data_IF_689300512411
#
_entry.id   IF_689300512411
#
_cell.length_a   1.000
_cell.length_b   1.000
_cell.length_c   1.000
_cell.angle_alpha   90.00
_cell.angle_beta   90.00
_cell.angle_gamma   90.00
#
_symmetry.space_group_name_H-M   'P 1'
#
loop_
_entity.id
_entity.type
_entity.pdbx_description
1 polymer ?
#
# COMPACT_ATOMS: atom_id res chain seq x y z
N UNK A 1 27.21 -8.80 5.27
CA UNK A 1 27.58 -10.41 5.45
C UNK A 1 27.78 -10.89 3.86
N UNK A 2 28.99 -11.37 3.62
CA UNK A 2 28.78 -11.76 2.36
C UNK A 2 28.34 -13.21 2.15
N UNK A 3 27.61 -13.32 1.01
CA UNK A 3 26.73 -14.66 0.54
C UNK A 3 27.66 -14.88 0.04
N UNK A 4 28.03 -16.69 0.10
CA UNK A 4 28.89 -17.14 -0.38
C UNK A 4 28.46 -17.22 -1.88
N UNK A 5 28.96 -16.27 -2.61
CA UNK A 5 28.56 -16.33 -4.31
C UNK A 5 28.74 -17.54 -5.02
N UNK A 6 29.68 -18.27 -4.61
CA UNK A 6 30.47 -19.70 -5.29
C UNK A 6 28.87 -20.60 -5.45
N UNK A 7 28.06 -21.03 -4.81
CA UNK A 7 27.07 -21.92 -4.59
C UNK A 7 25.86 -21.54 -5.53
N UNK A 8 25.47 -20.25 -5.91
CA UNK A 8 24.24 -20.03 -6.52
C UNK A 8 24.38 -19.90 -7.83
N UNK A 9 25.94 -20.05 -8.78
CA UNK A 9 26.04 -19.79 -10.08
C UNK A 9 25.70 -21.20 -10.77
N UNK A 10 26.06 -21.77 -10.26
CA UNK A 10 25.83 -23.14 -10.49
C UNK A 10 24.23 -23.67 -10.98
N UNK A 11 23.21 -22.89 -10.52
CA UNK A 11 21.95 -23.43 -10.49
C UNK A 11 20.80 -22.72 -11.08
N UNK A 12 21.66 -21.22 -11.56
CA UNK A 12 20.49 -20.85 -12.72
C UNK A 12 20.71 -21.11 -14.17
N UNK A 13 19.78 -20.93 -14.92
CA UNK A 13 19.72 -21.30 -16.11
C UNK A 13 20.15 -20.15 -16.94
N UNK A 14 19.98 -18.47 -16.03
CA UNK A 14 20.26 -17.52 -16.73
C UNK A 14 21.77 -16.84 -16.18
N UNK A 15 22.41 -16.12 -16.92
CA UNK A 15 23.92 -15.56 -16.35
C UNK A 15 23.38 -14.83 -15.17
N UNK A 16 24.44 -15.04 -13.87
CA UNK A 16 24.13 -14.60 -12.36
C UNK A 16 24.13 -12.76 -13.01
N UNK A 17 25.31 -12.72 -13.76
CA UNK A 17 25.47 -10.99 -13.62
C UNK A 17 24.13 -10.45 -14.31
N UNK A 18 23.31 -10.70 -15.42
CA UNK A 18 22.68 -10.21 -16.01
C UNK A 18 21.31 -9.90 -15.00
N UNK A 19 21.04 -11.03 -13.90
CA UNK A 19 19.86 -10.97 -12.78
C UNK A 19 20.52 -9.94 -11.88
N UNK A 20 21.70 -9.69 -11.38
CA UNK A 20 22.38 -9.22 -10.69
C UNK A 20 21.95 -7.77 -11.10
N UNK A 21 22.69 -7.57 -12.43
CA UNK A 21 22.32 -6.38 -12.82
C UNK A 21 20.95 -5.79 -12.73
N UNK A 22 20.13 -6.51 -13.34
CA UNK A 22 18.02 -6.53 -13.44
C UNK A 22 18.40 -5.91 -11.74
N UNK A 23 18.25 -6.70 -11.16
CA UNK A 23 18.15 -6.55 -9.51
C UNK A 23 18.89 -5.59 -8.80
N UNK A 24 19.79 -4.72 -8.91
CA UNK A 24 20.46 -3.84 -8.70
C UNK A 24 19.68 -2.62 -9.58
N UNK A 25 19.48 -2.79 -10.97
CA UNK A 25 18.65 -1.51 -12.00
C UNK A 25 17.23 -0.76 -11.50
N UNK A 26 16.86 -2.15 -10.65
CA UNK A 26 15.57 -2.03 -10.92
C UNK A 26 15.17 -1.50 -9.06
N UNK A 27 16.25 -2.11 -8.62
CA UNK A 27 16.09 -1.92 -6.68
C UNK A 27 16.68 -0.76 -6.58
N UNK A 28 17.51 0.35 -6.94
CA UNK A 28 18.72 0.93 -7.26
C UNK A 28 18.92 1.04 -5.45
N UNK A 29 19.48 0.22 -5.24
CA UNK A 29 19.51 0.00 -3.41
C UNK A 29 21.21 0.82 -3.66
N UNK A 30 21.08 1.94 -3.52
CA UNK A 30 22.27 3.10 -2.77
C UNK A 30 22.33 2.72 -0.94
N UNK A 31 23.06 2.01 -0.74
CA UNK A 31 23.45 1.25 0.74
C UNK A 31 24.14 3.39 1.02
N UNK A 32 23.46 3.79 1.67
CA UNK A 32 23.72 4.76 2.15
C UNK A 32 23.79 4.70 3.75
N UNK A 33 24.60 4.56 4.54
CA UNK A 33 25.36 4.40 5.57
C UNK A 33 25.87 5.37 7.12
N UNK A 34 24.58 6.36 7.19
CA UNK A 34 24.42 7.26 8.27
C UNK A 34 22.65 7.64 8.17
N UNK A 35 22.61 7.27 9.60
CA UNK A 35 21.15 7.72 9.74
C UNK A 35 21.21 9.04 10.07
N UNK A 36 20.60 10.17 10.18
CA UNK A 36 20.29 11.55 10.10
C UNK A 36 19.58 11.57 11.32
N UNK A 37 19.83 11.98 12.59
CA UNK A 37 18.65 12.33 13.29
C UNK A 37 17.63 13.44 12.41
N UNK A 38 16.73 13.23 12.28
CA UNK A 38 15.76 14.35 11.34
C UNK A 38 15.12 15.30 12.34
N UNK A 39 15.39 16.33 12.34
CA UNK A 39 14.44 17.09 12.85
C UNK A 39 13.16 17.40 11.44
N UNK A 40 12.37 16.82 12.12
CA UNK A 40 11.13 17.17 10.27
C UNK A 40 10.75 18.68 10.36
N UNK A 41 11.10 19.17 9.30
CA UNK A 41 10.15 20.81 9.63
C UNK A 41 8.87 20.61 9.63
N UNK A 42 8.07 21.74 10.48
CA UNK A 42 6.70 21.88 10.90
C UNK A 42 6.18 22.29 8.62
N UNK A 43 5.83 21.47 8.24
CA UNK A 43 5.57 21.65 6.63
C UNK A 43 3.83 21.89 7.24
N UNK A 44 3.88 23.19 6.43
CA UNK A 44 1.97 23.32 6.51
C UNK A 44 1.50 22.55 5.51
N UNK A 45 0.23 22.14 6.62
CA UNK A 45 -0.78 21.13 6.44
C UNK A 45 -1.20 20.90 4.94
N UNK A 46 -1.31 21.42 3.96
CA UNK A 46 -1.93 21.38 2.26
C UNK A 46 -0.46 20.92 1.85
N UNK A 47 0.67 21.49 2.00
CA UNK A 47 1.77 21.30 1.79
C UNK A 47 2.47 19.54 1.52
N UNK A 48 2.00 19.29 3.21
CA UNK A 48 2.45 17.79 3.11
C UNK A 48 1.40 16.86 2.52
N UNK A 49 -0.05 17.24 1.70
CA UNK A 49 -1.20 16.89 1.17
C UNK A 49 -0.52 16.50 -0.57
N UNK A 50 0.34 17.91 -0.67
CA UNK A 50 1.07 17.67 -2.07
C UNK A 50 2.46 17.41 -1.94
N UNK A 51 3.05 16.95 -0.90
CA UNK A 51 3.99 16.02 -0.34
C UNK A 51 3.60 14.65 -1.45
N UNK A 52 2.50 14.39 -0.94
CA UNK A 52 2.44 12.90 -0.50
C UNK A 52 1.46 11.80 -1.96
N UNK A 53 0.80 13.30 -2.59
CA UNK A 53 -0.47 13.06 -3.49
C UNK A 53 -0.41 13.75 -4.94
N UNK A 54 0.29 13.06 -5.76
CA UNK A 54 0.72 13.13 -7.43
C UNK A 54 -0.75 13.76 -8.38
N UNK A 55 -1.93 13.45 -8.16
CA UNK A 55 -2.75 13.15 -8.80
C UNK A 55 -3.54 14.96 -7.95
N UNK A 56 -3.18 16.07 -9.14
CA UNK A 56 -4.44 17.27 -8.65
C UNK A 56 -5.50 17.23 -8.19
N UNK A 57 -6.31 16.31 -8.90
CA UNK A 57 -7.69 16.45 -8.54
C UNK A 57 -7.39 15.54 -7.02
N UNK A 58 -7.38 14.45 -6.49
CA UNK A 58 -7.75 14.78 -5.09
C UNK A 58 -6.40 15.02 -4.08
N UNK A 59 -5.68 15.51 -4.33
CA UNK A 59 -4.60 16.78 -3.81
C UNK A 59 -6.14 18.12 -3.25
N UNK A 60 -6.74 18.32 -4.61
CA UNK A 60 -7.66 19.57 -4.02
C UNK A 60 -8.88 19.19 -3.55
N UNK A 61 -9.05 17.70 -3.39
CA UNK A 61 -9.88 17.42 -2.69
C UNK A 61 -9.71 17.25 -1.13
N UNK A 62 -8.75 16.67 -1.21
CA UNK A 62 -8.11 16.56 0.17
C UNK A 62 -7.90 17.72 1.09
N UNK A 63 -7.28 18.91 0.20
CA UNK A 63 -7.05 20.19 0.75
C UNK A 63 -8.34 21.02 1.00
N UNK A 64 -9.63 21.00 0.47
CA UNK A 64 -10.53 21.86 0.36
C UNK A 64 -11.31 20.73 1.99
N UNK A 65 -11.44 19.53 2.21
CA UNK A 65 -11.60 18.78 3.32
C UNK A 65 -11.05 19.02 4.74
N UNK A 66 -9.47 19.43 4.39
CA UNK A 66 -9.18 20.06 5.46
C UNK A 66 -9.17 21.31 5.78
N UNK A 67 -9.31 22.01 5.34
CA UNK A 67 -9.76 23.72 4.94
C UNK A 67 -11.04 23.68 5.56
N UNK A 68 -11.81 22.55 5.30
CA UNK A 68 -13.20 22.61 6.52
C UNK A 68 -13.61 22.32 7.36
N UNK A 69 -12.48 21.28 7.99
CA UNK A 69 -11.78 20.69 9.27
C UNK A 69 -10.99 22.27 10.37
N UNK A 70 -10.35 22.75 9.55
CA UNK A 70 -9.33 23.69 10.22
C UNK A 70 -9.74 23.99 11.85
N UNK A 71 -10.65 24.00 11.96
CA UNK A 71 -11.25 24.43 12.95
C UNK A 71 -11.38 23.65 13.83
N UNK A 72 -11.56 22.68 13.61
CA UNK A 72 -12.32 21.19 14.19
C UNK A 72 -10.89 20.50 14.89
N UNK A 73 -11.39 20.10 16.62
CA UNK A 73 -10.14 19.75 17.79
C UNK A 73 -10.59 18.18 17.35
N UNK A 74 -11.51 17.50 17.00
CA UNK A 74 -11.91 16.32 17.00
C UNK A 74 -12.41 15.98 15.75
N UNK A 75 -11.89 14.75 14.89
CA UNK A 75 -12.63 14.35 14.24
C UNK A 75 -12.93 12.66 14.30
N UNK A 76 -14.12 12.43 13.33
CA UNK A 76 -14.25 11.15 13.43
C UNK A 76 -14.98 10.28 12.14
N UNK A 77 -14.05 9.40 11.99
CA UNK A 77 -14.49 8.70 10.19
C UNK A 77 -14.69 6.99 10.42
N UNK A 78 -15.43 6.66 9.23
CA UNK A 78 -15.54 5.26 8.70
C UNK A 78 -14.84 5.37 7.82
N UNK A 79 -13.71 4.14 7.67
CA UNK A 79 -12.96 3.60 6.40
C UNK A 79 -13.38 2.20 6.05
N UNK A 80 -13.07 2.17 5.14
CA UNK A 80 -13.10 0.76 4.41
C UNK A 80 -12.50 0.80 2.68
N UNK A 81 -11.86 0.15 2.23
CA UNK A 81 -11.16 -0.80 0.81
C UNK A 81 -12.15 -1.88 0.40
N UNK A 82 -12.23 -1.90 -0.84
CA UNK A 82 -13.06 -2.54 -1.46
C UNK A 82 -12.06 -3.44 -2.81
N UNK A 83 -11.82 -4.54 -3.12
CA UNK A 83 -11.25 -5.17 -4.15
C UNK A 83 -11.90 -6.41 -4.65
N UNK A 84 -11.82 -6.13 -6.31
CA UNK A 84 -12.77 -7.40 -7.40
C UNK A 84 -11.56 -7.80 -8.03
N UNK A 85 -12.18 -8.97 -8.65
CA UNK A 85 -11.49 -9.87 -9.82
C UNK A 85 -9.77 -9.88 -9.46
N UNK A 86 -9.61 -10.37 -8.08
CA UNK A 86 -8.50 -10.46 -7.59
C UNK A 86 -7.67 -11.83 -8.82
N UNK A 87 -6.55 -11.37 -8.97
CA UNK A 87 -5.63 -12.53 -9.64
C UNK A 87 -5.86 -12.30 -11.34
N UNK A 88 -7.09 -11.35 -11.60
CA UNK A 88 -7.23 -11.51 -13.16
C UNK A 88 -6.48 -9.63 -13.83
N UNK A 89 -7.08 -9.87 -14.96
CA UNK A 89 -6.47 -8.71 -15.19
C UNK A 89 -7.26 -6.76 -15.17
N UNK A 90 -8.91 -7.69 -15.35
CA UNK A 90 -9.66 -6.68 -14.40
C UNK A 90 -9.90 -6.53 -13.18
N UNK A 91 -8.72 -6.88 -12.57
CA UNK A 91 -8.59 -6.37 -10.99
C UNK A 91 -8.35 -4.84 -10.85
N UNK A 92 -9.50 -4.28 -10.03
CA UNK A 92 -9.82 -2.99 -9.53
C UNK A 92 -9.85 -2.95 -7.87
N UNK A 93 -9.54 -1.88 -7.24
CA UNK A 93 -9.59 -1.49 -5.81
C UNK A 93 -10.09 -0.30 -5.74
N UNK A 94 -10.73 -0.21 -4.80
CA UNK A 94 -11.44 1.23 -4.78
C UNK A 94 -11.53 1.55 -2.97
N UNK A 95 -11.13 2.83 -2.74
CA UNK A 95 -10.76 3.14 -1.19
C UNK A 95 -11.82 4.30 -0.86
N UNK A 96 -12.35 4.48 0.23
CA UNK A 96 -12.87 5.36 1.06
C UNK A 96 -13.43 5.77 2.13
N UNK A 97 -14.00 6.31 2.97
CA UNK A 97 -14.03 7.25 4.13
C UNK A 97 -15.13 8.09 4.07
N UNK A 98 -15.70 8.21 5.20
CA UNK A 98 -16.99 9.07 5.33
C UNK A 98 -16.60 9.60 6.83
N UNK A 99 -16.74 11.09 7.05
CA UNK A 99 -16.66 11.96 7.77
C UNK A 99 -18.05 12.02 8.91
N UNK A 100 -18.03 11.86 10.32
CA UNK A 100 -18.94 11.48 10.77
C UNK A 100 -18.67 12.89 11.89
N UNK A 101 -19.94 13.29 12.45
CA UNK A 101 -20.35 14.35 14.04
C UNK A 101 -21.59 13.67 14.70
N UNK A 102 -21.32 12.82 15.32
CA UNK A 102 -22.25 11.76 15.82
C UNK A 102 -23.11 11.07 14.85
N UNK A 103 -24.37 11.47 14.69
CA UNK A 103 -25.14 11.12 13.71
C UNK A 103 -25.28 11.60 12.18
N UNK A 104 -24.56 12.36 12.31
CA UNK A 104 -24.72 13.70 10.56
C UNK A 104 -23.59 13.22 10.11
N UNK A 105 -23.73 13.10 8.56
CA UNK A 105 -22.57 12.73 8.02
C UNK A 105 -22.23 14.53 7.33
N UNK A 106 -20.82 14.76 7.43
CA UNK A 106 -20.13 15.76 7.09
C UNK A 106 -19.64 15.73 5.92
N UNK A 107 -19.04 14.94 5.16
CA UNK A 107 -18.07 14.74 4.24
C UNK A 107 -17.60 13.37 4.09
N UNK A 108 -17.72 12.71 2.52
CA UNK A 108 -16.78 11.84 2.03
C UNK A 108 -16.01 11.59 1.07
N UNK A 109 -14.93 11.01 0.87
CA UNK A 109 -13.85 10.87 0.35
C UNK A 109 -13.81 9.24 -0.70
N UNK A 110 -13.87 8.97 -1.81
CA UNK A 110 -13.25 7.93 -2.32
C UNK A 110 -12.59 8.31 -3.65
N UNK A 111 -11.37 6.96 -3.83
CA UNK A 111 -10.79 6.75 -4.55
C UNK A 111 -10.60 5.70 -5.67
N UNK A 112 -10.10 5.54 -6.93
CA UNK A 112 -9.76 3.92 -7.10
C UNK A 112 -8.06 3.63 -6.76
N UNK A 113 -7.63 2.52 -6.74
CA UNK A 113 -6.46 2.20 -6.20
C UNK A 113 -5.63 1.69 -7.04
N UNK A 114 -4.51 1.59 -7.05
CA UNK A 114 -3.60 0.50 -8.09
C UNK A 114 -2.24 -0.10 -7.64
N UNK A 115 -2.26 -0.92 -8.13
CA UNK A 115 -0.43 -1.61 -7.94
C UNK A 115 -0.70 -2.28 -6.45
N UNK A 116 -0.05 -3.47 -6.33
CA UNK A 116 -0.08 -4.31 -4.96
C UNK A 116 -1.64 -4.64 -4.59
N UNK A 117 -2.16 -5.35 -5.28
CA UNK A 117 -3.68 -5.48 -5.56
C UNK A 117 -4.11 -6.36 -3.52
N UNK A 118 -4.56 -5.77 -3.06
CA UNK A 118 -5.16 -6.87 -1.91
C UNK A 118 -6.10 -5.35 -0.93
N UNK A 119 -7.21 -5.78 -0.36
CA UNK A 119 -7.94 -5.43 0.24
C UNK A 119 -7.54 -4.33 1.18
N UNK A 120 -6.17 -5.22 1.86
CA UNK A 120 -6.02 -4.56 2.89
C UNK A 120 -5.13 -3.09 2.87
N UNK A 121 -4.69 -3.12 1.34
CA UNK A 121 -4.04 -1.65 0.71
C UNK A 121 -4.96 -0.75 0.29
N UNK A 122 -5.82 -0.84 -0.38
CA UNK A 122 -7.42 -0.36 -0.33
C UNK A 122 -7.84 0.64 1.26
N UNK A 123 -7.99 -0.27 2.04
CA UNK A 123 -8.26 -0.04 3.70
C UNK A 123 -6.71 0.78 4.14
N UNK A 124 -5.96 0.57 4.01
CA UNK A 124 -5.06 1.38 4.50
C UNK A 124 -4.44 2.89 4.12
N UNK A 125 -4.93 3.07 2.66
CA UNK A 125 -5.20 4.23 1.50
C UNK A 125 -6.18 4.92 2.29
N UNK A 126 -7.69 4.03 2.56
CA UNK A 126 -8.55 5.24 3.22
C UNK A 126 -7.98 5.86 4.92
N UNK A 127 -7.67 4.88 5.53
CA UNK A 127 -6.84 5.46 7.18
C UNK A 127 -5.92 6.88 6.02
N UNK A 128 -5.15 6.31 5.84
CA UNK A 128 -4.15 7.48 4.93
C UNK A 128 -4.81 8.86 5.04
N UNK A 129 -5.43 8.62 3.55
CA UNK A 129 -6.28 10.13 3.09
C UNK A 129 -7.09 10.71 4.08
N UNK A 130 -7.56 10.19 5.23
CA UNK A 130 -8.40 10.37 6.30
C UNK A 130 -7.77 11.57 7.11
N UNK A 131 -6.42 10.63 7.24
CA UNK A 131 -5.17 11.41 8.19
C UNK A 131 -5.03 12.68 7.58
N UNK A 132 -4.70 12.97 6.04
CA UNK A 132 -4.38 13.98 5.23
C UNK A 132 -5.08 14.80 5.57
N UNK A 133 -6.50 14.75 6.16
CA UNK A 133 -7.48 15.93 6.12
C UNK A 133 -7.82 16.40 7.59
N UNK A 134 -6.82 16.15 8.71
CA UNK A 134 -6.93 16.19 10.08
C UNK A 134 -6.20 17.63 9.93
N UNK A 135 -6.62 18.90 11.10
CA UNK A 135 -5.77 19.43 11.01
C UNK A 135 -4.72 19.33 12.43
N UNK A 136 -4.15 19.92 12.37
CA UNK A 136 -2.77 19.92 13.53
C UNK A 136 -3.34 19.82 14.99
N UNK A 137 -2.82 19.01 15.71
CA UNK A 137 -2.70 18.75 17.17
C UNK A 137 -4.51 18.13 17.23
N UNK A 138 -4.86 17.69 16.34
CA UNK A 138 -6.43 16.99 16.01
C UNK A 138 -6.63 15.81 17.11
N UNK A 139 -7.89 15.70 17.53
CA UNK A 139 -8.03 13.87 17.95
C UNK A 139 -8.71 13.21 17.06
N UNK A 140 -8.34 12.54 16.50
CA UNK A 140 -8.99 11.40 15.19
C UNK A 140 -8.93 10.03 15.57
N UNK A 141 -10.53 9.77 15.24
CA UNK A 141 -11.03 8.42 15.83
C UNK A 141 -11.46 8.11 14.30
N UNK A 142 -10.92 6.33 13.99
CA UNK A 142 -11.40 5.98 12.89
C UNK A 142 -11.88 4.75 13.00
N UNK A 143 -13.07 4.23 12.38
CA UNK A 143 -13.66 3.02 12.84
C UNK A 143 -13.40 2.78 11.40
N UNK A 144 -12.78 0.80 11.63
CA UNK A 144 -11.96 -0.24 10.67
C UNK A 144 -12.77 -1.42 11.18
N UNK A 145 -13.18 -2.02 10.38
CA UNK A 145 -13.40 -3.37 10.52
C UNK A 145 -12.66 -4.63 10.49
N UNK A 146 -11.14 -3.84 10.12
CA UNK A 146 -9.83 -4.63 10.47
C UNK A 146 -9.20 -4.83 11.55
N UNK A 147 -9.31 -5.85 12.26
CA UNK A 147 -8.48 -6.04 13.39
C UNK A 147 -6.32 -5.92 13.20
N UNK A 148 -6.06 -6.17 12.18
CA UNK A 148 -4.94 -6.43 11.48
C UNK A 148 -4.63 -4.75 11.49
N UNK A 149 -4.98 -4.01 11.33
CA UNK A 149 -4.66 -2.26 11.09
C UNK A 149 -4.59 -2.09 12.44
N UNK A 150 -5.46 -1.66 12.72
CA UNK A 150 -5.15 -1.55 14.51
C UNK A 150 -4.19 -2.03 15.19
N UNK A 151 -4.05 -3.23 15.09
CA UNK A 151 -2.60 -3.94 15.87
C UNK A 151 -1.64 -3.50 14.95
N UNK A 152 -1.09 -3.19 13.60
CA UNK A 152 -0.33 -2.68 13.14
C UNK A 152 -0.23 -1.25 13.22
N UNK A 153 -1.00 -0.64 13.04
CA UNK A 153 -0.98 1.29 13.83
C UNK A 153 -0.17 1.47 15.30
N UNK A 154 -0.97 0.79 16.16
CA UNK A 154 -0.59 0.59 17.37
C UNK A 154 1.12 -0.13 17.45
N UNK A 155 1.53 -0.81 16.72
CA UNK A 155 2.74 -1.47 16.76
C UNK A 155 3.87 -0.51 15.95
N UNK A 156 3.59 0.29 14.99
CA UNK A 156 4.45 1.59 14.48
C UNK A 156 4.55 2.49 15.43
N UNK A 157 3.12 2.60 16.05
CA UNK A 157 3.36 4.22 17.04
C UNK A 157 3.90 4.14 18.15
N UNK A 158 4.33 2.53 18.85
CA UNK A 158 4.75 2.37 19.83
C UNK A 158 6.19 2.10 19.79
N UNK A 159 6.68 1.71 18.72
CA UNK A 159 7.97 1.28 18.91
C UNK A 159 9.03 1.93 17.55
N UNK A 160 10.23 2.01 17.72
CA UNK A 160 11.21 2.22 16.85
C UNK A 160 11.58 1.03 15.90
N UNK A 161 11.06 0.60 14.85
CA UNK A 161 10.96 -0.04 13.89
C UNK A 161 12.50 -0.02 12.81
N UNK A 162 13.34 -0.83 13.15
CA UNK A 162 14.49 -1.11 12.21
C UNK A 162 13.68 -1.30 10.37
N UNK A 163 14.69 -0.66 9.42
CA UNK A 163 14.65 -1.20 8.04
C UNK A 163 13.99 -2.43 8.04
N UNK A 164 14.40 -3.47 8.50
CA UNK A 164 14.22 -5.02 8.20
C UNK A 164 13.05 -5.56 8.49
N UNK A 165 12.68 -4.86 9.80
CA UNK A 165 11.21 -4.57 10.72
C UNK A 165 9.82 -3.88 9.79
N UNK A 166 10.18 -2.95 9.12
CA UNK A 166 9.50 -2.49 8.06
C UNK A 166 9.63 -3.25 6.78
N UNK A 167 9.89 -3.69 6.19
CA UNK A 167 10.30 -4.45 5.32
C UNK A 167 9.56 -5.47 5.40
N UNK A 168 8.85 -6.02 6.70
CA UNK A 168 8.04 -7.28 6.59
C UNK A 168 6.64 -6.68 6.52
N UNK A 169 6.29 -5.27 6.70
CA UNK A 169 5.14 -5.35 6.84
C UNK A 169 4.85 -5.13 5.53
N UNK A 170 3.07 -5.99 5.34
CA UNK A 170 2.57 -5.32 4.29
C UNK A 170 2.08 -3.78 4.40
N UNK A 171 2.12 -2.99 3.21
CA UNK A 171 1.69 -1.57 2.44
C UNK A 171 2.49 -0.87 3.60
N UNK A 172 3.90 -1.29 3.98
CA UNK A 172 4.91 -0.43 4.92
C UNK A 172 5.21 0.86 4.44
N UNK A 173 5.22 1.06 3.01
CA UNK A 173 5.20 2.57 2.27
C UNK A 173 3.63 3.28 2.95
N UNK A 174 3.13 2.96 3.28
CA UNK A 174 2.04 3.88 3.28
C UNK A 174 1.66 3.85 5.15
N UNK A 175 2.38 2.92 5.51
CA UNK A 175 2.07 2.85 6.87
C UNK A 175 2.99 4.03 7.55
N UNK A 176 4.29 4.12 6.37
CA UNK A 176 5.16 5.31 6.68
C UNK A 176 4.92 6.60 7.21
N UNK A 177 4.12 6.38 5.84
CA UNK A 177 3.37 7.73 5.03
C UNK A 177 2.90 8.04 6.71
N UNK A 178 1.63 7.59 6.93
CA UNK A 178 1.01 7.62 7.66
C UNK A 178 1.94 8.23 9.16
N UNK A 179 2.66 7.12 9.36
CA UNK A 179 3.26 7.91 10.65
C UNK A 179 3.98 9.32 10.58
N UNK A 180 4.28 9.58 9.21
CA UNK A 180 5.01 10.75 9.23
C UNK A 180 3.58 11.53 9.47
N UNK A 181 2.92 11.67 8.69
CA UNK A 181 1.45 12.46 9.10
C UNK A 181 0.84 13.06 10.34
N UNK A 182 1.05 11.54 10.96
CA UNK A 182 0.95 11.62 12.36
C UNK A 182 1.64 12.55 13.28
N UNK A 183 3.07 12.34 13.09
CA UNK A 183 3.98 12.69 13.77
C UNK A 183 4.23 14.15 13.29
N UNK A 184 4.17 14.66 12.05
CA UNK A 184 4.39 15.82 11.40
C UNK A 184 3.13 17.11 12.13
N UNK A 185 2.02 16.48 12.36
CA UNK A 185 0.62 17.31 12.71
C UNK A 185 0.53 16.81 13.89
N UNK A 186 1.19 16.04 14.91
CA UNK A 186 1.15 15.93 16.32
C UNK A 186 -0.22 15.13 16.83
N UNK A 187 -0.87 14.19 15.79
CA UNK A 187 -2.47 13.63 15.51
C UNK A 187 -2.57 12.72 16.75
N UNK A 188 -3.44 13.18 17.52
CA UNK A 188 -3.85 11.88 18.84
C UNK A 188 -5.08 10.87 18.00
N UNK A 189 -4.13 9.76 17.36
CA UNK A 189 -5.05 8.93 16.59
C UNK A 189 -5.59 7.60 17.18
N UNK A 190 -6.50 7.14 17.38
CA UNK A 190 -7.30 5.71 17.61
C UNK A 190 -7.82 5.30 16.52
N UNK A 191 -7.71 4.22 16.40
CA UNK A 191 -8.26 3.40 15.28
C UNK A 191 -9.06 2.15 16.08
N UNK A 192 -10.73 2.19 15.84
CA UNK A 192 -11.31 1.61 16.63
C UNK A 192 -12.06 0.59 15.85
N UNK A 193 -11.90 -0.65 16.75
CA UNK A 193 -12.83 -1.91 15.79
C UNK A 193 -14.39 -1.78 15.62
N UNK A 194 -14.91 -1.60 14.24
CA UNK A 194 -16.25 -1.92 14.03
C UNK A 194 -16.89 -3.03 13.67
N UNK A 195 -18.11 -4.10 13.69
CA UNK A 195 -18.15 -5.12 13.72
C UNK A 195 -18.78 -5.08 12.21
N UNK A 196 -17.92 -5.58 11.13
CA UNK A 196 -18.49 -5.75 10.07
C UNK A 196 -20.14 -6.15 9.63
N UNK A 197 -20.91 -5.72 9.13
CA UNK A 197 -22.15 -5.81 8.34
C UNK A 197 -23.26 -5.98 10.09
N UNK A 198 -22.97 -5.06 10.77
CA UNK A 198 -23.70 -5.26 11.93
C UNK A 198 -24.90 -4.19 12.12
N UNK A 199 -25.11 -3.81 11.13
CA UNK A 199 -26.38 -2.75 10.90
C UNK A 199 -25.77 -1.13 11.48
N UNK A 200 -24.30 -0.94 11.44
CA UNK A 200 -23.92 0.46 11.80
C UNK A 200 -23.87 1.05 10.44
N UNK A 201 -25.10 2.15 9.88
CA UNK A 201 -25.44 2.52 8.73
C UNK A 201 -23.83 3.19 8.28
N UNK A 202 -23.37 3.62 8.89
CA UNK A 202 -22.19 4.78 8.15
C UNK A 202 -20.99 3.48 7.53
N UNK A 203 -21.16 2.56 8.12
CA UNK A 203 -19.94 1.29 8.04
C UNK A 203 -20.53 0.81 6.78
N UNK A 204 -22.01 0.22 6.57
CA UNK A 204 -22.34 0.16 5.09
C UNK A 204 -22.44 1.12 4.07
N UNK A 205 -22.41 2.49 4.43
CA UNK A 205 -22.68 3.46 3.69
C UNK A 205 -20.69 3.49 3.03
N UNK A 206 -19.55 3.29 3.71
CA UNK A 206 -18.57 3.64 3.62
C UNK A 206 -18.04 2.17 2.73
N UNK A 207 -18.48 1.15 3.06
CA UNK A 207 -18.40 -0.11 2.09
C UNK A 207 -19.24 0.02 0.90
N UNK A 208 -20.33 0.75 0.21
CA UNK A 208 -20.75 0.82 -0.84
C UNK A 208 -20.03 2.29 -1.33
N UNK A 209 -19.33 3.01 -0.45
CA UNK A 209 -18.72 4.00 -0.86
C UNK A 209 -17.45 3.39 -1.66
N UNK A 210 -16.40 2.25 -1.08
CA UNK A 210 -15.58 1.74 -1.55
C UNK A 210 -15.64 0.77 -2.73
N UNK A 211 -16.89 0.36 -2.57
CA UNK A 211 -17.29 -0.69 -4.05
C UNK A 211 -17.24 0.48 -5.47
N UNK A 212 -18.13 1.58 -4.98
CA UNK A 212 -18.43 2.31 -6.25
C UNK A 212 -16.89 3.29 -6.69
N UNK A 213 -15.75 3.17 -5.83
CA UNK A 213 -14.70 3.50 -5.94
C UNK A 213 -13.65 3.11 -7.02
N UNK A 214 -14.23 1.62 -6.86
CA UNK A 214 -13.19 0.89 -7.90
C UNK A 214 -13.78 0.64 -9.61
N UNK A 215 -14.23 2.06 -9.98
CA UNK A 215 -14.32 2.36 -11.37
C UNK A 215 -13.72 4.11 -11.64
N UNK A 216 -13.25 4.65 -10.20
CA UNK A 216 -12.43 5.48 -10.47
C UNK A 216 -10.96 5.71 -10.75
N UNK A 217 -10.83 6.84 -11.32
CA UNK A 217 -9.50 7.04 -11.25
C UNK A 217 -8.82 6.60 -9.97
N UNK A 218 -7.34 6.02 -10.15
CA UNK A 218 -6.20 5.73 -9.14
C UNK A 218 -5.91 7.10 -8.26
N UNK A 219 -5.99 6.91 -7.33
CA UNK A 219 -4.68 7.94 -6.70
C UNK A 219 -3.54 7.42 -6.97
N UNK A 220 -2.51 8.40 -7.19
CA UNK A 220 -1.42 8.47 -7.42
C UNK A 220 -0.64 9.36 -6.30
N UNK A 221 0.37 8.30 -5.84
CA UNK A 221 1.50 8.86 -4.66
C UNK A 221 2.63 9.31 -5.29
N UNK A 222 3.24 10.57 -5.06
CA UNK A 222 4.39 10.80 -4.78
C UNK A 222 5.44 10.04 -3.96
N UNK A 223 6.01 8.94 -4.79
CA UNK A 223 6.88 8.13 -3.89
C UNK A 223 7.98 8.32 -3.87
N UNK A 224 8.59 9.18 -4.63
CA UNK A 224 9.92 9.72 -4.42
C UNK A 224 10.03 10.34 -2.81
N UNK A 225 9.47 10.75 -2.34
CA UNK A 225 9.81 11.60 -1.22
C UNK A 225 9.63 10.81 0.08
N UNK A 226 9.53 9.50 0.60
CA UNK A 226 9.53 8.57 1.53
C UNK A 226 10.70 9.23 3.27
N UNK A 227 11.46 10.17 2.52
CA UNK A 227 12.36 10.46 3.95
C UNK A 227 13.55 9.65 3.96
N UNK A 228 14.21 9.88 4.71
CA UNK A 228 15.91 9.17 4.69
C UNK A 228 15.58 7.45 5.68
N UNK A 229 14.77 7.26 5.65
CA UNK A 229 14.44 6.47 6.96
C UNK A 229 14.90 4.91 6.63
N UNK A 230 14.63 4.81 5.21
CA UNK A 230 14.80 2.85 4.79
C UNK A 230 14.96 3.82 3.43
N UNK A 231 15.68 2.39 2.77
CA UNK A 231 15.56 2.13 0.99
C UNK A 231 14.35 1.49 0.73
N UNK A 232 13.65 2.13 -0.39
CA UNK A 232 12.03 1.10 -0.63
C UNK A 232 12.71 0.77 -1.62
N UNK A 233 12.57 -1.08 -1.76
CA UNK A 233 12.71 -1.61 -3.03
C UNK A 233 11.73 -1.27 -4.10
N UNK A 234 12.45 -1.40 -5.35
CA UNK A 234 11.33 -1.12 -6.25
C UNK A 234 11.32 -2.22 -7.58
N UNK A 235 10.32 -2.99 -7.90
CA UNK A 235 10.06 -3.82 -9.20
C UNK A 235 9.31 -2.88 -10.32
N UNK A 236 10.68 -2.95 -11.12
CA UNK A 236 10.26 -2.11 -12.39
C UNK A 236 9.76 -0.42 -11.91
N UNK A 237 8.59 0.38 -12.13
CA UNK A 237 8.71 1.66 -11.78
C UNK A 237 7.91 1.56 -10.28
N UNK A 238 7.48 0.56 -9.85
CA UNK A 238 6.59 0.49 -8.66
C UNK A 238 7.86 0.37 -7.32
N UNK A 239 7.11 0.92 -6.18
CA UNK A 239 7.86 0.47 -5.09
C UNK A 239 7.24 -0.80 -4.42
N UNK A 240 7.73 -1.67 -4.04
CA UNK A 240 7.56 -3.27 -3.27
C UNK A 240 6.40 -2.39 -2.28
N UNK A 241 5.58 -2.67 -1.79
CA UNK A 241 4.58 -2.30 -1.04
C UNK A 241 3.93 -3.59 -0.61
N UNK A 242 4.61 -4.36 -0.39
CA UNK A 242 3.90 -5.58 0.27
C UNK A 242 5.65 -6.31 0.84
N UNK A 243 5.13 -7.16 2.24
CA UNK A 243 6.12 -7.99 2.35
C UNK A 243 7.49 -8.52 1.63
N UNK A 244 8.31 -8.29 1.71
CA UNK A 244 9.91 -8.00 0.87
C UNK A 244 10.28 -8.70 0.45
N UNK A 245 10.34 -10.71 1.99
CA UNK A 245 10.09 -11.53 1.81
C UNK A 245 9.31 -12.49 1.09
N UNK A 246 8.32 -11.98 1.14
CA UNK A 246 6.91 -12.55 0.47
C UNK A 246 7.30 -12.52 -1.37
N UNK A 247 7.51 -11.29 -1.23
CA UNK A 247 7.84 -10.75 -2.75
C UNK A 247 8.83 -11.38 -3.58
N UNK A 248 10.10 -11.86 -2.95
CA UNK A 248 11.28 -12.57 -3.45
C UNK A 248 11.38 -14.00 -3.20
N UNK A 249 10.08 -14.29 -2.83
CA UNK A 249 9.74 -15.95 -2.62
C UNK A 249 8.58 -16.44 -3.59
N UNK A 250 7.82 -14.87 -3.97
CA UNK A 250 6.82 -15.42 -5.32
C UNK A 250 7.75 -15.13 -7.02
N UNK A 251 8.84 -14.85 -6.43
CA UNK A 251 9.61 -14.25 -7.76
C UNK A 251 10.35 -15.74 -8.37
N UNK A 252 10.88 -15.87 -7.04
CA UNK A 252 11.71 -17.60 -7.16
C UNK A 252 10.87 -18.44 -7.22
N UNK A 253 9.05 -18.49 -6.72
CA UNK A 253 8.57 -19.68 -7.03
C UNK A 253 8.62 -19.69 -9.20
N UNK A 254 7.83 -18.30 -9.22
CA UNK A 254 7.62 -17.89 -10.84
C UNK A 254 9.13 -18.65 -11.62
N UNK A 255 9.90 -18.23 -11.47
CA UNK A 255 11.50 -18.86 -12.14
C UNK A 255 11.55 -20.00 -11.77
N UNK A 256 11.05 -20.58 -11.14
CA UNK A 256 11.00 -22.16 -10.89
C UNK A 256 10.41 -22.86 -11.66
N UNK A 257 8.80 -22.86 -11.71
CA UNK A 257 8.12 -22.94 -12.62
C UNK A 257 8.27 -22.35 -13.79
N UNK A 258 8.79 -21.49 -14.29
CA UNK A 258 9.03 -21.50 -15.85
C UNK A 258 10.19 -22.27 -16.30
N UNK A 259 11.30 -22.64 -15.52
CA UNK A 259 12.43 -23.56 -15.30
C UNK A 259 12.06 -24.48 -15.49
N UNK A 260 10.83 -25.53 -14.91
CA UNK A 260 9.73 -26.54 -14.63
C UNK A 260 9.87 -26.52 -16.22
N UNK A 261 8.65 -25.73 -16.97
CA UNK A 261 7.91 -25.82 -17.32
C UNK A 261 8.85 -25.31 -19.26
N UNK A 262 9.88 -25.10 -19.05
CA UNK A 262 10.88 -25.23 -20.55
C UNK A 262 11.99 -26.62 -20.63
N UNK A 263 11.81 -27.61 -19.48
CA UNK A 263 12.53 -28.42 -19.49
C UNK A 263 11.35 -29.35 -20.95
N UNK A 264 12.36 -29.89 -21.90
CA UNK A 264 11.85 -30.58 -22.95
C UNK A 264 11.10 -31.70 -22.93
N UNK A 265 11.00 -32.58 -21.98
CA UNK A 265 10.21 -33.30 -21.20
C UNK A 265 8.66 -32.87 -20.74
N UNK A 266 8.55 -31.70 -20.05
CA UNK A 266 7.41 -31.08 -19.46
C UNK A 266 6.98 -30.54 -21.12
N UNK A 267 7.92 -29.90 -21.73
CA UNK A 267 7.41 -29.14 -23.12
C UNK A 267 5.99 -30.05 -23.84
N UNK A 268 6.76 -31.61 -23.74
CA UNK A 268 6.03 -32.36 -24.82
C UNK A 268 4.83 -32.75 -23.97
N UNK A 269 5.11 -32.76 -22.74
CA UNK A 269 3.36 -33.37 -21.73
C UNK A 269 2.22 -32.20 -22.13
N UNK A 270 2.82 -30.89 -22.36
CA UNK A 270 1.92 -29.40 -21.88
C UNK A 270 1.78 -29.36 -24.02
N UNK A 271 2.05 -30.00 -24.51
CA UNK A 271 1.46 -30.06 -26.02
C UNK A 271 0.66 -30.95 -26.71
N UNK A 272 1.06 -31.85 -25.65
CA UNK A 272 -0.34 -33.36 -26.05
C UNK A 272 -1.16 -33.06 -25.20
N UNK A 273 -1.99 -31.80 -25.56
CA UNK A 273 -3.33 -31.70 -24.92
C UNK A 273 -4.52 -32.04 -25.59
N UNK A 274 -5.50 -32.73 -25.58
CA UNK A 274 -6.24 -33.94 -26.16
C UNK A 274 -7.00 -33.00 -26.86
N UNK A 275 -7.22 -31.98 -26.70
CA UNK A 275 -8.56 -30.85 -27.09
C UNK A 275 -8.12 -30.22 -28.70
N UNK A 276 -6.98 -30.67 -29.15
CA UNK A 276 -7.07 -30.29 -30.71
C UNK A 276 -7.23 -31.46 -31.93
N UNK A 277 -7.26 -33.17 -31.10
CA UNK A 277 -7.83 -34.24 -32.16
C UNK A 277 -9.12 -34.00 -32.86
N UNK A 278 -10.28 -33.13 -32.54
CA UNK A 278 -11.54 -33.34 -33.29
C UNK A 278 -11.60 -31.70 -34.56
N UNK A 279 -11.32 -32.30 -35.69
CA UNK A 279 -11.56 -31.39 -36.57
C UNK A 279 -10.49 -31.98 -38.05
N UNK A 280 -10.64 -33.52 -38.14
CA UNK A 280 -10.09 -34.12 -39.54
C UNK A 280 -11.02 -35.23 -39.83
N UNK A 281 -12.27 -35.02 -39.90
CA UNK A 281 -12.86 -35.86 -40.85
C UNK A 281 -13.49 -35.22 -41.87
#
# INVERSE_FOLDING_TARGET
MKLKEAQWKSKLPCNFSSIKSHIYNQYNISITSSFPTIDIPQIPEIALIKKFIASQHYSTLLSTALYNNFSTQYLEFYSDGSLTEQGTQHMRMGSAWIQTSGPQLLSTFSCGVSSWPSSSHAEVIAIFTALLTAPSQCKVKINTNSQTYIDTFKYIMTRSLTTRQWLRLNNHVVWFKILETVKSKSLSVILFKVKAHSGVNFNEQVDRLAKNALNLEPIQFNIIDTGPLFTIPTWDIFSVNINTRNFIKQIHKYINLYTWKSQNRIKKFLTDDPSDQSNSD
#
